data_IF_075435692682
#
_entry.id   IF_075435692682
#
_cell.length_a   1.000
_cell.length_b   1.000
_cell.length_c   1.000
_cell.angle_alpha   90.00
_cell.angle_beta   90.00
_cell.angle_gamma   90.00
#
_symmetry.space_group_name_H-M   'P 1'
#
loop_
_entity.id
_entity.type
_entity.pdbx_description
1 polymer ?
#
# COMPACT_ATOMS: atom_id res chain seq x y z
N UNK A 1 -29.56 7.23 4.21
CA UNK A 1 -28.98 6.11 3.64
C UNK A 1 -27.46 5.96 4.26
N UNK A 2 -27.03 5.25 4.71
CA UNK A 2 -25.64 5.01 5.33
C UNK A 2 -24.93 5.22 4.31
N UNK A 3 -23.75 6.62 4.91
CA UNK A 3 -22.69 6.86 3.74
C UNK A 3 -21.96 5.63 3.94
N UNK A 4 -22.01 4.42 3.12
CA UNK A 4 -20.73 2.96 3.14
C UNK A 4 -19.70 3.80 2.21
N UNK A 5 -18.65 3.33 2.91
CA UNK A 5 -17.28 3.66 3.09
C UNK A 5 -17.21 3.52 1.64
N UNK A 6 -16.99 4.47 0.44
CA UNK A 6 -16.53 4.60 -0.58
C UNK A 6 -15.04 4.04 -0.61
N UNK A 7 -14.33 2.98 -1.15
CA UNK A 7 -13.10 2.91 -1.17
C UNK A 7 -12.58 3.88 -2.22
N UNK A 8 -11.60 4.80 -2.04
CA UNK A 8 -11.04 5.77 -2.70
C UNK A 8 -10.58 5.19 -4.36
N UNK A 9 -10.62 4.00 -5.08
CA UNK A 9 -10.56 3.37 -5.73
C UNK A 9 -11.73 3.54 -6.81
N UNK A 10 -12.67 2.81 -5.98
CA UNK A 10 -14.43 2.28 -6.54
C UNK A 10 -15.12 3.55 -7.51
N UNK A 11 -14.31 3.92 -8.73
CA UNK A 11 -14.65 4.56 -9.85
C UNK A 11 -15.92 4.05 -10.64
N UNK A 12 -16.81 2.77 -10.20
CA UNK A 12 -18.19 2.10 -10.68
C UNK A 12 -18.81 3.07 -10.01
N UNK A 13 -18.67 2.78 -8.41
CA UNK A 13 -19.30 3.88 -7.34
C UNK A 13 -19.47 4.74 -7.79
N UNK A 14 -18.41 5.86 -7.58
CA UNK A 14 -18.32 7.25 -7.93
C UNK A 14 -19.09 7.37 -9.56
N UNK A 15 -19.03 6.61 -10.37
CA UNK A 15 -19.71 6.98 -12.07
C UNK A 15 -21.30 6.94 -11.75
N UNK A 16 -21.98 5.62 -10.32
CA UNK A 16 -23.32 5.11 -10.64
C UNK A 16 -23.25 6.61 -9.54
N UNK A 17 -22.74 7.46 -8.21
CA UNK A 17 -23.62 8.25 -7.54
C UNK A 17 -23.33 9.85 -8.29
N UNK A 18 -22.35 10.40 -9.11
CA UNK A 18 -22.22 11.04 -9.33
C UNK A 18 -22.51 11.49 -10.78
N UNK A 19 -22.91 10.83 -12.20
CA UNK A 19 -22.84 10.47 -13.02
C UNK A 19 -21.98 10.64 -13.96
N UNK A 20 -20.76 10.54 -13.89
CA UNK A 20 -19.17 10.69 -14.56
C UNK A 20 -19.06 9.45 -14.75
N UNK A 21 -18.35 10.12 -16.73
CA UNK A 21 -18.16 8.92 -16.75
C UNK A 21 -16.50 8.40 -16.18
N UNK A 22 -16.35 7.36 -15.83
CA UNK A 22 -14.88 6.97 -15.20
C UNK A 22 -13.36 7.56 -16.02
N UNK A 23 -13.42 6.90 -16.86
CA UNK A 23 -12.72 7.59 -17.92
C UNK A 23 -12.49 8.87 -17.68
N UNK A 24 -13.02 10.11 -17.09
CA UNK A 24 -13.01 11.17 -17.48
C UNK A 24 -12.59 11.81 -15.86
N UNK A 25 -12.57 10.62 -15.12
CA UNK A 25 -12.33 11.05 -13.57
C UNK A 25 -10.62 11.04 -13.45
N UNK A 26 -10.22 12.08 -12.95
CA UNK A 26 -9.08 12.30 -12.10
C UNK A 26 -8.90 11.34 -10.95
N UNK A 27 -8.48 10.10 -10.94
CA UNK A 27 -8.35 9.43 -9.88
C UNK A 27 -7.29 9.87 -8.71
N UNK A 28 -7.04 10.56 -7.85
CA UNK A 28 -5.91 11.18 -6.85
C UNK A 28 -6.55 10.21 -5.82
N UNK A 29 -7.76 9.19 -5.49
CA UNK A 29 -8.32 7.75 -4.62
C UNK A 29 -7.29 7.16 -4.51
N UNK A 30 -6.74 6.48 -5.74
CA UNK A 30 -6.56 5.11 -6.39
C UNK A 30 -5.07 4.82 -5.49
N UNK A 31 -4.11 5.80 -5.63
CA UNK A 31 -2.91 5.68 -5.14
C UNK A 31 -2.38 4.66 -6.32
N UNK A 32 -2.65 5.00 -7.86
CA UNK A 32 -2.07 4.52 -8.92
C UNK A 32 -0.63 4.77 -9.24
N UNK A 33 -0.14 4.62 -9.69
CA UNK A 33 1.17 5.17 -10.69
C UNK A 33 0.47 5.84 -11.89
N UNK A 34 0.84 7.28 -12.28
CA UNK A 34 -0.04 7.85 -13.25
C UNK A 34 0.84 7.29 -14.97
N UNK A 35 1.80 6.77 -15.08
CA UNK A 35 2.50 6.19 -15.96
C UNK A 35 1.09 4.95 -17.04
N UNK A 36 0.10 4.67 -15.89
CA UNK A 36 -0.38 3.07 -16.86
C UNK A 36 0.20 2.38 -16.94
N UNK A 37 0.08 1.43 -17.36
CA UNK A 37 0.68 -0.25 -17.87
C UNK A 37 2.05 0.16 -18.61
N UNK A 38 2.54 -0.51 -17.92
CA UNK A 38 4.19 -0.68 -18.40
C UNK A 38 3.84 -1.65 -19.89
N UNK A 39 4.61 -0.87 -20.69
CA UNK A 39 4.48 -1.40 -22.25
C UNK A 39 4.83 -3.03 -22.40
N UNK A 40 6.16 -3.02 -21.62
CA UNK A 40 6.90 -4.16 -21.60
C UNK A 40 5.69 -5.70 -21.51
N UNK A 41 4.81 -5.25 -20.50
CA UNK A 41 3.22 -5.93 -20.31
C UNK A 41 2.09 -6.05 -20.88
N UNK A 42 1.52 -4.69 -21.46
CA UNK A 42 0.89 -4.46 -22.42
C UNK A 42 1.06 -5.34 -23.73
N UNK A 43 3.21 -5.44 -24.67
CA UNK A 43 3.18 -6.16 -25.11
C UNK A 43 3.18 -7.85 -25.16
N UNK A 44 3.22 -8.04 -23.77
CA UNK A 44 3.34 -9.35 -23.07
C UNK A 44 1.80 -10.13 -23.20
N UNK A 45 0.60 -9.25 -22.84
CA UNK A 45 -0.23 -9.50 -23.17
C UNK A 45 -1.11 -9.71 -24.24
N UNK A 46 -0.37 -9.13 -25.20
CA UNK A 46 -1.07 -8.85 -26.74
C UNK A 46 -0.71 -10.05 -27.80
N UNK A 47 0.65 -10.38 -26.94
CA UNK A 47 1.14 -11.48 -27.55
C UNK A 47 0.71 -12.57 -27.45
N UNK A 48 0.22 -13.25 -26.65
CA UNK A 48 -0.49 -14.37 -25.85
C UNK A 48 -1.95 -14.17 -25.09
N UNK A 49 -2.78 -13.38 -26.37
CA UNK A 49 -4.10 -13.76 -26.22
C UNK A 49 -4.64 -15.02 -25.92
N UNK A 50 -3.91 -16.37 -26.59
CA UNK A 50 -4.43 -17.41 -26.33
C UNK A 50 -4.18 -18.10 -25.14
N UNK A 51 -3.34 -17.79 -23.81
CA UNK A 51 -3.02 -17.95 -22.91
C UNK A 51 -3.76 -18.06 -22.24
N UNK A 52 -5.23 -17.80 -21.68
CA UNK A 52 -6.38 -18.41 -21.15
C UNK A 52 -6.70 -19.70 -20.83
N UNK A 53 -5.95 -20.36 -22.61
CA UNK A 53 -6.92 -21.81 -22.64
C UNK A 53 -5.76 -22.77 -21.56
N UNK A 54 -5.24 -22.27 -21.07
CA UNK A 54 -4.27 -23.41 -20.40
C UNK A 54 -4.07 -22.76 -19.16
N UNK A 55 -3.60 -23.57 -18.10
CA UNK A 55 -3.46 -23.61 -16.77
C UNK A 55 -2.17 -22.69 -16.68
N UNK A 56 -2.02 -21.98 -15.23
CA UNK A 56 -0.36 -21.52 -14.85
C UNK A 56 0.32 -22.56 -14.66
N UNK A 57 1.40 -22.10 -14.14
CA UNK A 57 2.42 -23.29 -13.54
C UNK A 57 1.98 -22.99 -12.28
N UNK A 58 1.69 -24.76 -11.44
CA UNK A 58 1.23 -24.24 -9.87
C UNK A 58 2.19 -24.03 -9.06
N UNK A 59 3.26 -24.24 -9.47
CA UNK A 59 4.82 -23.63 -8.97
C UNK A 59 5.20 -22.38 -8.97
N UNK A 60 4.47 -21.16 -10.14
CA UNK A 60 4.54 -20.32 -10.34
C UNK A 60 6.51 -19.98 -10.61
N UNK A 61 7.25 -20.61 -10.69
CA UNK A 61 8.79 -20.94 -10.55
C UNK A 61 9.10 -19.61 -11.87
N UNK A 62 9.09 -19.53 -12.84
CA UNK A 62 9.55 -18.11 -13.78
C UNK A 62 9.30 -17.28 -12.89
N UNK A 63 7.79 -16.92 -12.44
CA UNK A 63 7.33 -15.52 -11.64
C UNK A 63 8.20 -15.57 -10.24
N UNK A 64 8.43 -16.48 -9.49
CA UNK A 64 9.31 -16.41 -8.37
C UNK A 64 10.37 -15.74 -8.88
N UNK A 65 11.15 -16.41 -9.69
CA UNK A 65 12.59 -16.00 -10.39
C UNK A 65 12.58 -14.56 -10.43
N UNK A 66 11.32 -13.99 -11.42
CA UNK A 66 11.52 -13.03 -11.53
C UNK A 66 11.25 -11.79 -10.47
N UNK A 67 10.54 -12.32 -9.19
CA UNK A 67 11.08 -11.84 -8.18
C UNK A 67 12.10 -11.62 -7.33
N UNK A 68 13.02 -12.80 -7.61
CA UNK A 68 13.78 -12.86 -6.51
C UNK A 68 15.02 -11.91 -7.07
N UNK A 69 14.84 -11.96 -8.45
CA UNK A 69 15.83 -11.32 -9.35
C UNK A 69 15.48 -9.59 -8.96
N UNK A 70 14.36 -9.14 -9.12
CA UNK A 70 13.93 -7.73 -8.53
C UNK A 70 14.42 -7.85 -7.39
N UNK A 71 13.99 -8.65 -6.17
CA UNK A 71 14.22 -8.35 -4.87
C UNK A 71 15.62 -8.61 -4.09
N UNK A 72 16.58 -9.25 -4.90
CA UNK A 72 17.41 -10.21 -4.30
C UNK A 72 17.60 -11.18 -2.99
N UNK A 73 16.12 -12.05 -2.93
CA UNK A 73 16.05 -12.67 -1.91
C UNK A 73 15.75 -14.20 -2.85
N UNK A 74 15.88 -15.32 -2.19
CA UNK A 74 15.82 -16.70 -2.68
C UNK A 74 14.54 -16.97 -3.58
N UNK A 75 13.88 -17.71 -4.45
CA UNK A 75 13.03 -17.72 -5.11
C UNK A 75 12.31 -18.49 -3.84
N UNK A 76 13.04 -19.67 -3.05
CA UNK A 76 12.24 -20.01 -2.21
C UNK A 76 11.54 -19.56 -0.75
N UNK A 77 11.69 -18.66 -0.69
CA UNK A 77 11.33 -17.33 0.46
C UNK A 77 10.15 -16.73 -0.34
N UNK A 78 9.75 -16.92 -1.81
CA UNK A 78 9.12 -15.84 -2.21
C UNK A 78 7.64 -16.91 -2.26
N UNK A 79 6.38 -16.01 -2.35
CA UNK A 79 5.22 -16.81 -2.25
C UNK A 79 4.68 -16.01 -3.20
N UNK A 80 3.79 -16.13 -4.28
CA UNK A 80 2.79 -15.50 -4.83
C UNK A 80 1.68 -15.42 -4.41
N UNK A 81 0.84 -14.56 -4.82
CA UNK A 81 -0.91 -14.36 -4.45
C UNK A 81 -1.37 -13.49 -5.71
N UNK A 82 -2.85 -13.48 -5.43
CA UNK A 82 -3.96 -12.69 -6.33
C UNK A 82 -4.22 -11.40 -5.70
N UNK A 83 -3.03 -10.74 -5.73
CA UNK A 83 -2.96 -9.70 -5.32
C UNK A 83 -2.12 -9.73 -3.20
N UNK A 84 -2.15 -8.40 -3.10
CA UNK A 84 -1.35 -8.83 -1.69
C UNK A 84 -2.44 -9.23 -0.76
N UNK A 85 -3.84 -8.68 -0.74
CA UNK A 85 -4.62 -9.00 0.13
C UNK A 85 -4.99 -10.59 0.27
N UNK A 86 -4.31 -11.21 -1.05
CA UNK A 86 -5.12 -12.70 -0.10
C UNK A 86 -3.51 -13.24 0.40
N UNK A 87 -2.59 -12.41 0.66
CA UNK A 87 -1.42 -13.27 1.07
C UNK A 87 -1.04 -12.45 2.28
N UNK A 88 -2.13 -11.26 2.89
CA UNK A 88 -2.20 -11.09 4.40
C UNK A 88 -3.20 -11.46 5.00
N UNK A 89 -4.31 -11.93 4.13
CA UNK A 89 -5.44 -13.30 4.82
C UNK A 89 -4.71 -14.46 5.26
N UNK A 90 -3.79 -15.00 4.34
CA UNK A 90 -3.09 -16.22 4.58
C UNK A 90 -2.11 -16.59 5.40
N UNK A 91 -1.34 -15.11 5.38
CA UNK A 91 -0.55 -14.98 6.70
C UNK A 91 -0.90 -14.71 8.48
N UNK A 92 -2.67 -13.84 8.28
CA UNK A 92 -3.04 -13.81 9.63
C UNK A 92 -3.44 -15.51 9.81
N UNK A 93 -4.21 -16.03 8.76
CA UNK A 93 -4.59 -17.42 9.30
C UNK A 93 -3.33 -18.38 9.41
N UNK A 94 -2.52 -18.01 8.97
CA UNK A 94 -1.20 -19.14 9.68
C UNK A 94 -0.60 -18.93 10.59
N UNK A 95 -0.71 -17.41 11.06
CA UNK A 95 -0.25 -17.36 12.60
C UNK A 95 -1.12 -17.46 13.42
N UNK A 96 -2.34 -17.04 13.14
CA UNK A 96 -3.92 -17.00 13.73
C UNK A 96 -3.45 -16.35 15.80
N UNK A 97 -3.06 -15.21 15.57
CA UNK A 97 -3.18 -14.61 16.48
C UNK A 97 -4.25 -14.40 17.63
N UNK A 98 -4.05 -14.90 18.90
CA UNK A 98 -5.03 -14.31 19.88
C UNK A 98 -5.08 -12.78 19.82
N UNK A 99 -3.60 -12.19 19.84
CA UNK A 99 -3.95 -10.49 20.53
C UNK A 99 -2.71 -10.63 19.48
N UNK A 100 -3.17 -9.24 18.70
CA UNK A 100 -2.35 -8.71 17.68
C UNK A 100 -2.13 -6.45 17.49
N UNK A 101 -1.27 -6.25 17.45
CA UNK A 101 -1.29 -5.03 17.14
C UNK A 101 -1.05 -4.50 15.93
N UNK A 102 -1.90 -3.37 15.64
CA UNK A 102 -1.82 -2.82 14.17
C UNK A 102 -1.25 -1.04 14.55
N UNK A 103 -0.33 -1.28 13.99
CA UNK A 103 -0.12 0.73 13.97
C UNK A 103 -0.98 1.05 12.93
N UNK A 104 -1.46 2.22 13.66
CA UNK A 104 -2.50 3.12 13.12
C UNK A 104 -2.77 4.69 12.90
N UNK A 105 -3.59 5.42 11.67
CA UNK A 105 -4.07 4.96 10.99
C UNK A 105 -3.85 3.88 9.64
N UNK A 106 -4.77 3.02 9.43
CA UNK A 106 -3.81 2.05 8.70
C UNK A 106 -4.88 1.43 7.75
N UNK A 107 -4.65 0.67 6.61
CA UNK A 107 -5.55 0.05 5.80
C UNK A 107 -6.43 -1.03 6.61
N UNK A 108 -8.01 -1.15 6.60
CA UNK A 108 -8.86 -1.42 7.32
C UNK A 108 -9.00 -3.46 7.44
N UNK A 109 -8.46 -3.65 5.75
CA UNK A 109 -8.31 -5.19 5.75
C UNK A 109 -7.32 -5.97 6.88
N UNK A 110 -6.15 -5.77 7.66
CA UNK A 110 -5.63 -5.78 8.70
C UNK A 110 -6.87 -6.33 10.11
N UNK A 111 -7.82 -4.84 10.20
CA UNK A 111 -8.29 -5.12 11.70
C UNK A 111 -9.29 -6.34 11.68
N UNK A 112 -9.57 -6.34 10.01
CA UNK A 112 -10.93 -7.17 9.43
C UNK A 112 -10.55 -8.61 9.40
N UNK A 113 -9.05 -9.29 8.71
CA UNK A 113 -8.59 -10.10 8.91
C UNK A 113 -8.30 -10.83 9.58
N UNK A 114 -7.87 -10.07 10.90
CA UNK A 114 -7.80 -11.04 12.40
C UNK A 114 -9.16 -10.99 12.88
N UNK A 115 -9.92 -9.80 13.25
CA UNK A 115 -11.31 -10.31 13.74
C UNK A 115 -12.26 -11.22 13.26
N UNK A 116 -11.89 -11.84 11.83
CA UNK A 116 -12.52 -12.51 11.37
C UNK A 116 -11.76 -14.24 11.45
N UNK A 117 -10.81 -14.51 12.13
CA UNK A 117 -10.34 -15.59 13.03
C UNK A 117 -10.48 -15.22 14.15
N UNK A 118 -11.20 -14.61 14.69
CA UNK A 118 -11.58 -14.40 16.56
C UNK A 118 -10.81 -13.48 17.47
N UNK A 119 -9.73 -13.16 16.36
CA UNK A 119 -8.10 -12.70 16.88
C UNK A 119 -8.59 -11.43 18.16
N UNK A 120 -8.29 -11.34 18.80
CA UNK A 120 -8.12 -9.26 19.81
C UNK A 120 -7.29 -8.54 19.06
N UNK A 121 -7.44 -7.51 18.70
CA UNK A 121 -6.71 -6.18 18.03
C UNK A 121 -6.60 -5.10 19.40
N UNK A 122 -5.65 -4.46 19.20
CA UNK A 122 -4.94 -3.12 19.83
C UNK A 122 -4.30 -2.10 18.71
N UNK A 123 -5.06 -1.50 18.99
CA UNK A 123 -4.46 -0.42 17.63
C UNK A 123 -3.00 1.08 18.20
N UNK A 124 -2.08 0.46 17.71
CA UNK A 124 -1.28 1.59 18.12
C UNK A 124 -1.67 2.96 17.63
N UNK A 125 -1.68 3.66 18.06
CA UNK A 125 -2.13 5.11 17.61
C UNK A 125 -0.81 5.89 17.52
N UNK A 126 -0.50 6.09 15.64
CA UNK A 126 0.74 7.10 15.36
C UNK A 126 0.05 8.19 15.84
N UNK A 127 0.42 9.53 16.42
CA UNK A 127 0.05 10.51 16.92
C UNK A 127 0.29 11.94 16.10
N UNK A 128 -0.55 12.82 15.79
CA UNK A 128 -0.64 13.61 14.94
C UNK A 128 0.25 14.87 15.18
N UNK A 129 0.39 14.87 16.60
CA UNK A 129 1.79 15.81 17.64
C UNK A 129 3.57 15.13 16.92
N UNK A 130 3.27 13.98 16.39
CA UNK A 130 4.78 13.44 16.22
C UNK A 130 4.85 13.02 14.78
N UNK A 131 3.91 14.18 13.47
CA UNK A 131 3.90 13.95 12.40
C UNK A 131 3.58 12.36 11.86
N UNK A 132 2.90 11.67 12.83
CA UNK A 132 2.49 10.26 12.60
C UNK A 132 3.66 9.58 12.60
N UNK A 133 4.95 9.95 12.76
CA UNK A 133 6.13 9.19 12.68
C UNK A 133 6.12 7.87 14.14
N UNK A 134 6.28 6.96 13.62
CA UNK A 134 6.51 5.94 14.44
C UNK A 134 7.38 6.37 15.39
N UNK A 135 6.52 5.72 17.00
CA UNK A 135 7.78 6.23 17.77
C UNK A 135 7.82 4.55 18.48
N UNK A 136 8.94 4.04 18.39
CA UNK A 136 9.40 2.83 18.51
C UNK A 136 9.59 2.25 19.67
N UNK A 137 10.10 3.43 20.76
CA UNK A 137 10.47 2.88 21.96
C UNK A 137 9.03 2.77 22.48
N UNK A 138 7.88 3.26 22.59
CA UNK A 138 6.52 3.58 22.44
C UNK A 138 5.63 2.20 22.51
N UNK A 139 6.42 1.88 21.51
CA UNK A 139 5.31 0.93 20.45
C UNK A 139 6.37 -0.88 21.69
N UNK A 140 7.79 -0.59 21.45
CA UNK A 140 8.30 -1.68 22.19
C UNK A 140 7.45 -2.00 23.89
N UNK A 141 7.10 -0.82 24.20
CA UNK A 141 6.54 -0.63 25.72
C UNK A 141 5.07 -1.92 25.41
N UNK A 142 4.47 -1.66 24.68
CA UNK A 142 2.79 -2.46 24.04
C UNK A 142 3.62 -3.70 23.73
N UNK A 143 4.69 -4.17 22.73
CA UNK A 143 4.85 -5.54 22.44
C UNK A 143 5.31 -6.15 23.63
N UNK A 144 4.36 -6.76 24.55
CA UNK A 144 4.76 -7.76 25.72
C UNK A 144 4.02 -9.14 24.99
N UNK A 145 4.55 -10.12 25.98
CA UNK A 145 4.74 -11.97 25.63
C UNK A 145 3.35 -12.44 25.32
N UNK A 146 2.30 -11.24 25.80
CA UNK A 146 0.97 -11.52 25.05
C UNK A 146 0.15 -11.18 24.13
N UNK A 147 1.41 -10.52 22.87
CA UNK A 147 1.28 -10.15 21.34
C UNK A 147 1.85 -11.38 20.79
N UNK A 148 0.91 -11.68 20.24
CA UNK A 148 1.30 -12.97 18.37
C UNK A 148 1.93 -12.16 17.63
N UNK A 149 1.24 -10.88 17.22
CA UNK A 149 1.03 -10.60 15.92
C UNK A 149 1.82 -8.69 16.32
N UNK A 150 2.35 -8.26 15.01
CA UNK A 150 2.44 -6.88 14.94
C UNK A 150 2.49 -6.66 13.26
N UNK A 151 1.26 -5.57 13.23
CA UNK A 151 1.34 -5.09 11.56
C UNK A 151 1.35 -4.00 11.33
N UNK A 152 2.60 -3.58 10.08
CA UNK A 152 2.87 -2.31 10.18
C UNK A 152 2.71 -2.31 8.59
N UNK A 153 2.66 -1.19 7.84
CA UNK A 153 2.09 -0.47 6.61
C UNK A 153 3.78 0.43 6.35
N UNK A 154 4.61 -0.23 5.68
CA UNK A 154 5.57 0.98 5.48
C UNK A 154 5.81 0.98 4.03
N UNK A 155 6.20 2.08 3.34
CA UNK A 155 5.53 3.63 3.97
C UNK A 155 3.86 3.56 4.19
N UNK A 156 3.08 3.63 5.17
CA UNK A 156 2.27 3.88 5.92
C UNK A 156 0.85 3.81 5.22
N UNK A 157 0.21 3.66 4.84
CA UNK A 157 -1.00 4.27 4.27
C UNK A 157 -2.29 4.84 5.32
N UNK A 158 -2.70 5.79 5.71
CA UNK A 158 -2.72 7.12 4.99
C UNK A 158 -1.91 7.88 5.02
N UNK A 159 -1.08 7.98 6.07
CA UNK A 159 0.12 9.03 6.60
C UNK A 159 1.44 9.14 5.46
N UNK A 160 1.63 8.40 4.46
CA UNK A 160 3.07 8.32 4.06
C UNK A 160 4.21 8.39 4.79
N UNK A 161 4.11 8.51 5.90
CA UNK A 161 5.35 8.05 7.23
C UNK A 161 5.71 6.64 6.73
N UNK A 162 7.11 6.70 7.54
CA UNK A 162 8.01 5.17 7.54
C UNK A 162 9.00 4.96 8.17
N UNK A 163 9.20 3.48 8.30
CA UNK A 163 10.82 3.24 8.96
C UNK A 163 12.12 2.67 8.34
N UNK A 164 12.63 3.10 8.34
CA UNK A 164 13.77 2.39 7.88
C UNK A 164 13.87 1.10 8.31
N UNK A 165 14.77 0.36 6.99
CA UNK A 165 15.51 -1.23 7.25
C UNK A 165 16.37 -1.27 8.89
N UNK A 166 16.71 -0.44 9.70
CA UNK A 166 17.63 -0.32 10.50
C UNK A 166 16.59 -0.26 11.42
N UNK A 167 15.39 0.62 11.59
CA UNK A 167 14.63 0.46 12.65
C UNK A 167 13.50 -0.77 12.94
N UNK A 168 13.69 -0.95 11.35
CA UNK A 168 12.75 -2.43 11.02
C UNK A 168 13.53 -3.80 12.03
N UNK A 169 14.95 -3.62 11.42
CA UNK A 169 15.69 -4.71 12.36
C UNK A 169 15.79 -4.30 14.03
N UNK A 170 15.38 -2.83 14.73
CA UNK A 170 15.42 -3.30 15.84
C UNK A 170 14.34 -3.35 16.51
N UNK A 171 13.21 -2.84 15.57
CA UNK A 171 11.75 -3.55 15.80
C UNK A 171 11.59 -5.43 15.91
N UNK A 172 12.34 -5.56 14.84
CA UNK A 172 12.30 -7.14 14.77
C UNK A 172 13.07 -8.19 16.12
N UNK A 173 14.05 -7.63 16.21
CA UNK A 173 14.70 -7.89 17.82
C UNK A 173 14.44 -7.89 19.21
N UNK A 174 13.24 -6.86 19.09
CA UNK A 174 12.02 -6.57 19.86
C UNK A 174 11.17 -7.68 19.91
N UNK A 175 10.67 -8.07 18.89
CA UNK A 175 9.38 -8.84 18.65
C UNK A 175 10.15 -10.36 19.16
N UNK A 176 10.88 -10.40 18.24
CA UNK A 176 11.59 -12.18 18.61
C UNK A 176 11.56 -12.20 19.76
N UNK A 177 12.60 -11.56 20.38
CA UNK A 177 12.61 -11.91 22.15
C UNK A 177 10.99 -12.28 22.92
N UNK A 178 10.59 -11.39 22.37
CA UNK A 178 8.80 -11.73 22.78
C UNK A 178 8.10 -12.70 22.11
N UNK A 179 8.82 -13.51 20.88
CA UNK A 179 7.63 -14.77 20.23
C UNK A 179 6.25 -14.11 19.48
N UNK A 180 7.14 -12.78 19.11
CA UNK A 180 5.75 -11.69 18.33
C UNK A 180 6.29 -12.03 16.99
N UNK A 181 5.53 -12.61 16.00
CA UNK A 181 4.88 -12.40 14.66
C UNK A 181 5.09 -10.88 13.86
N UNK A 182 6.02 -10.62 12.88
CA UNK A 182 5.92 -9.07 12.18
C UNK A 182 5.24 -9.25 10.84
N UNK A 183 4.29 -8.99 10.74
CA UNK A 183 3.45 -8.58 8.86
C UNK A 183 3.99 -7.15 8.59
N UNK A 184 4.86 -6.94 7.81
CA UNK A 184 5.39 -5.63 6.94
C UNK A 184 4.77 -5.65 5.69
N UNK A 185 3.41 -4.38 5.49
CA UNK A 185 3.41 -4.35 4.38
C UNK A 185 3.69 -3.44 3.42
N UNK A 186 4.31 -3.72 2.36
CA UNK A 186 5.72 -2.61 1.22
C UNK A 186 4.59 -2.39 0.38
N UNK A 187 3.59 -2.29 0.32
CA UNK A 187 2.96 -1.56 -1.40
C UNK A 187 3.31 -0.59 -1.77
N UNK A 188 3.63 0.73 -0.67
CA UNK A 188 4.39 1.54 -1.34
C UNK A 188 5.76 1.59 -1.02
N UNK A 189 6.64 0.67 -1.27
CA UNK A 189 7.87 0.86 -0.71
C UNK A 189 9.05 1.24 -2.04
N UNK A 190 8.76 1.04 -3.46
CA UNK A 190 9.20 1.02 -4.95
C UNK A 190 8.71 3.03 -4.82
N UNK A 191 8.31 3.52 -4.67
CA UNK A 191 7.97 5.05 -4.37
C UNK A 191 9.12 5.40 -3.42
N UNK A 192 9.36 4.95 -2.49
CA UNK A 192 10.15 6.02 -1.68
C UNK A 192 11.69 6.05 -2.09
N UNK A 193 12.43 7.31 -1.68
CA UNK A 193 13.82 7.39 -1.78
C UNK A 193 14.56 6.28 -2.00
N UNK A 194 15.16 5.96 -2.88
CA UNK A 194 16.08 5.00 -2.30
C UNK A 194 16.93 5.33 -1.12
N UNK A 195 17.55 6.45 -1.26
CA UNK A 195 18.07 6.63 0.01
C UNK A 195 17.88 6.52 1.08
N UNK A 196 16.71 6.67 1.34
CA UNK A 196 15.82 6.58 2.72
C UNK A 196 15.92 5.26 3.35
N UNK A 197 16.42 3.95 2.96
CA UNK A 197 16.65 2.39 2.98
C UNK A 197 15.35 1.91 3.74
N UNK A 198 14.41 2.24 3.40
CA UNK A 198 12.79 2.08 3.74
C UNK A 198 12.67 0.25 4.06
N UNK A 199 12.90 -0.38 2.83
CA UNK A 199 12.43 -1.93 2.70
C UNK A 199 12.95 -2.51 3.48
N UNK A 200 12.54 -3.85 4.14
CA UNK A 200 12.96 -4.66 4.90
C UNK A 200 13.01 -6.13 4.66
N UNK A 201 13.13 -6.07 2.69
CA UNK A 201 13.22 -7.19 2.23
C UNK A 201 14.66 -8.10 2.36
N UNK A 202 15.68 -6.81 2.84
CA UNK A 202 17.24 -7.42 2.93
C UNK A 202 17.53 -8.47 4.45
N UNK A 203 16.48 -8.20 5.47
CA UNK A 203 15.70 -8.83 6.24
C UNK A 203 15.24 -10.60 6.75
N UNK A 204 14.61 -10.72 5.48
CA UNK A 204 14.03 -11.46 5.26
C UNK A 204 14.93 -13.17 5.37
N UNK A 205 16.23 -13.14 5.49
CA UNK A 205 16.72 -14.64 5.61
C UNK A 205 17.38 -14.47 6.92
N UNK A 206 17.67 -13.03 7.78
CA UNK A 206 17.90 -12.80 8.96
C UNK A 206 16.81 -13.57 10.30
N UNK A 207 15.68 -12.50 9.70
CA UNK A 207 14.41 -12.76 10.92
C UNK A 207 13.15 -13.98 10.05
N UNK A 208 12.98 -15.37 11.07
CA UNK A 208 11.91 -16.05 10.79
C UNK A 208 10.56 -15.70 11.46
N UNK A 209 10.74 -14.69 12.18
CA UNK A 209 9.08 -13.57 12.48
C UNK A 209 9.13 -12.50 11.94
N UNK A 210 9.46 -12.38 10.42
CA UNK A 210 9.20 -11.45 9.63
C UNK A 210 7.97 -11.99 8.35
N UNK A 211 7.58 -11.23 8.15
CA UNK A 211 6.59 -11.69 6.83
C UNK A 211 6.50 -10.36 5.71
N UNK A 212 6.93 -10.07 4.98
CA UNK A 212 6.68 -8.71 4.35
C UNK A 212 5.67 -9.33 2.60
N UNK A 213 4.42 -8.30 2.41
CA UNK A 213 3.79 -8.72 1.60
C UNK A 213 4.27 -7.04 0.47
N UNK A 214 3.92 -7.26 -0.47
CA UNK A 214 3.70 -6.41 -1.62
C UNK A 214 2.91 -6.49 -2.69
N UNK A 215 2.64 -5.56 -3.58
CA UNK A 215 1.71 -5.87 -4.71
C UNK A 215 2.08 -5.08 -5.58
N UNK A 216 1.50 -5.14 -6.80
CA UNK A 216 2.15 -4.70 -7.98
C UNK A 216 1.33 -3.60 -8.38
N UNK A 217 -0.63 -3.73 -7.94
CA UNK A 217 -1.29 -2.87 -8.20
C UNK A 217 -1.26 -1.11 -8.05
N UNK A 218 0.02 -0.76 -7.18
CA UNK A 218 0.32 0.85 -6.72
C UNK A 218 1.50 0.95 -8.29
N UNK A 219 2.17 0.27 -7.59
CA UNK A 219 3.55 0.62 -8.68
C UNK A 219 3.44 0.11 -10.27
N UNK A 220 3.46 -0.59 -10.49
CA UNK A 220 3.23 -0.99 -11.89
C UNK A 220 1.74 -0.80 -12.65
N UNK A 221 0.55 0.31 -11.56
CA UNK A 221 0.02 0.42 -12.65
C UNK A 221 -1.40 -0.26 -12.66
N UNK A 222 -1.43 -1.60 -12.48
CA UNK A 222 -2.12 -2.79 -12.87
C UNK A 222 -3.06 -4.04 -11.73
N UNK A 223 -3.73 -2.86 -11.13
CA UNK A 223 -4.58 -3.27 -9.91
C UNK A 223 -5.49 -3.94 -10.21
N UNK A 224 -5.94 -4.29 -11.75
CA UNK A 224 -6.92 -5.31 -12.25
C UNK A 224 -5.91 -6.71 -12.55
N UNK A 225 -4.80 -6.92 -12.43
CA UNK A 225 -4.04 -7.74 -12.95
C UNK A 225 -4.37 -8.74 -11.75
N UNK A 226 -4.41 -8.04 -10.18
CA UNK A 226 -4.46 -8.51 -9.22
C UNK A 226 -3.22 -9.68 -9.04
N UNK A 227 -1.80 -8.75 -8.78
CA UNK A 227 -0.97 -10.04 -8.79
C UNK A 227 -0.24 -8.91 -7.51
N UNK A 228 0.41 -9.86 -6.09
CA UNK A 228 0.96 -9.68 -5.32
C UNK A 228 2.71 -10.57 -5.03
N UNK A 229 2.95 -10.33 -4.23
CA UNK A 229 3.67 -11.40 -3.62
C UNK A 229 4.52 -11.07 -1.82
N UNK A 230 4.36 -12.22 -1.03
CA UNK A 230 5.23 -12.33 0.06
C UNK A 230 6.48 -13.06 -0.15
N UNK A 231 7.00 -12.78 0.83
CA UNK A 231 8.86 -12.83 1.51
C UNK A 231 8.83 -13.15 2.95
N UNK A 232 9.34 -14.62 2.62
CA UNK A 232 9.29 -15.03 4.33
C UNK A 232 10.43 -15.72 4.35
N UNK A 233 11.17 -16.36 5.82
CA UNK A 233 12.01 -17.46 6.36
C UNK A 233 11.34 -18.33 6.51
N UNK A 234 10.50 -18.27 6.91
CA UNK A 234 9.52 -18.56 8.03
C UNK A 234 8.85 -20.01 7.34
N UNK A 235 9.55 -21.54 7.31
CA UNK A 235 9.15 -22.79 7.18
C UNK A 235 7.91 -23.27 7.10
N UNK A 236 6.75 -22.81 8.79
CA UNK A 236 5.54 -23.02 8.55
C UNK A 236 4.60 -22.06 8.25
N UNK A 237 4.84 -20.86 7.83
CA UNK A 237 4.17 -19.89 7.43
C UNK A 237 4.15 -19.98 6.15
N UNK A 238 5.28 -20.60 5.22
CA UNK A 238 5.37 -21.06 3.74
C UNK A 238 4.19 -22.08 3.77
N UNK A 239 4.53 -22.86 4.16
CA UNK A 239 4.38 -24.66 4.21
C UNK A 239 2.63 -24.25 4.27
N UNK A 240 2.04 -23.43 5.31
CA UNK A 240 0.65 -23.26 5.39
C UNK A 240 0.13 -22.80 4.22
N UNK A 241 1.10 -21.40 3.65
CA UNK A 241 0.25 -20.80 2.33
C UNK A 241 0.30 -21.99 1.40
N UNK A 242 1.40 -22.17 1.27
CA UNK A 242 1.28 -22.96 -0.21
C UNK A 242 0.23 -24.31 -0.07
N UNK A 243 0.05 -25.14 1.04
CA UNK A 243 -0.75 -25.70 1.58
C UNK A 243 -2.47 -25.26 1.48
N UNK A 244 -2.60 -24.06 1.71
CA UNK A 244 -4.23 -23.98 1.72
C UNK A 244 -4.86 -22.45 0.54
N UNK A 245 -3.72 -22.57 0.32
CA UNK A 245 -4.39 -21.41 -1.21
C UNK A 245 -4.98 -22.24 -1.91
N UNK A 246 -5.67 -21.62 -3.05
CA UNK A 246 -6.25 -22.33 -4.00
C UNK A 246 -5.25 -22.70 -5.49
N UNK A 247 -5.24 -23.52 -5.78
CA UNK A 247 -4.50 -24.12 -7.15
C UNK A 247 -4.96 -22.73 -8.34
N UNK A 248 -3.78 -22.33 -8.90
CA UNK A 248 -3.77 -21.84 -10.12
C UNK A 248 -4.65 -20.19 -9.48
N UNK A 249 -4.21 -20.16 -8.41
CA UNK A 249 -4.96 -18.48 -7.64
C UNK A 249 -4.58 -16.99 -8.02
N UNK A 250 -3.53 -17.39 -8.96
CA UNK A 250 -3.17 -16.30 -9.64
C UNK A 250 -2.93 -16.54 -11.18
N UNK A 251 -3.80 -15.55 -11.73
CA UNK A 251 -4.05 -15.77 -12.93
C UNK A 251 -2.81 -15.60 -13.85
N UNK A 252 -3.13 -16.70 -15.49
CA UNK A 252 -2.08 -16.43 -16.09
C UNK A 252 -1.90 -15.08 -16.87
N UNK A 253 -2.35 -14.66 -17.25
CA UNK A 253 -1.97 -13.15 -17.37
C UNK A 253 -1.14 -12.30 -16.61
N UNK A 254 -1.68 -12.29 -14.95
CA UNK A 254 -0.93 -11.40 -13.63
C UNK A 254 0.47 -12.42 -13.83
N UNK A 255 0.54 -13.89 -14.25
CA UNK A 255 1.94 -14.57 -14.08
C UNK A 255 2.55 -14.23 -15.26
N UNK A 256 2.06 -13.92 -16.49
CA UNK A 256 2.81 -13.31 -17.35
C UNK A 256 3.28 -11.96 -17.56
N UNK A 257 2.74 -11.03 -17.03
CA UNK A 257 3.22 -9.98 -16.24
C UNK A 257 3.88 -9.36 -15.61
N UNK A 258 3.88 -10.79 -14.59
CA UNK A 258 5.10 -10.73 -13.37
C UNK A 258 6.55 -10.76 -14.04
N UNK A 259 6.57 -11.72 -15.11
CA UNK A 259 8.05 -12.03 -15.64
C UNK A 259 8.70 -11.26 -16.46
N UNK A 260 7.49 -10.31 -16.90
CA UNK A 260 8.01 -8.91 -17.50
C UNK A 260 8.51 -7.79 -16.71
N UNK A 261 7.40 -7.38 -15.74
CA UNK A 261 7.55 -5.87 -15.29
C UNK A 261 8.75 -5.78 -14.22
N UNK A 262 8.65 -6.85 -13.86
CA UNK A 262 9.95 -6.72 -12.39
C UNK A 262 11.48 -6.45 -13.08
N UNK A 263 11.45 -6.94 -14.55
CA UNK A 263 13.04 -6.44 -15.52
C UNK A 263 12.63 -5.07 -16.16
N UNK A 264 11.59 -4.52 -15.97
CA UNK A 264 11.31 -3.26 -16.77
C UNK A 264 12.14 -1.86 -15.93
N UNK A 265 12.98 -2.26 -15.98
CA UNK A 265 14.03 -0.57 -15.28
C UNK A 265 13.43 0.72 -16.15
N UNK A 266 13.09 0.79 -17.67
CA UNK A 266 13.14 2.05 -17.93
C UNK A 266 11.96 2.40 -17.49
N UNK A 267 10.45 1.57 -17.05
CA UNK A 267 9.31 1.94 -16.28
C UNK A 267 9.85 2.42 -14.91
N UNK A 268 10.13 1.57 -13.96
CA UNK A 268 10.79 1.66 -12.92
C UNK A 268 11.78 2.76 -12.66
N UNK A 269 12.45 3.38 -13.62
CA UNK A 269 13.15 4.39 -13.04
C UNK A 269 12.40 5.83 -13.70
N UNK A 270 11.83 5.36 -14.99
CA UNK A 270 10.99 6.83 -14.98
C UNK A 270 9.84 7.15 -13.92
N UNK A 271 9.47 5.78 -13.26
CA UNK A 271 7.76 6.15 -12.58
C UNK A 271 8.84 6.55 -11.11
N UNK A 272 9.98 5.96 -10.57
CA UNK A 272 10.38 6.76 -9.58
C UNK A 272 10.91 8.62 -9.60
N UNK A 273 11.40 8.81 -10.88
CA UNK A 273 12.03 10.09 -10.92
C UNK A 273 10.62 11.17 -11.04
N UNK A 274 9.35 10.46 -11.67
CA UNK A 274 8.35 11.53 -12.06
C UNK A 274 7.53 11.37 -10.35
N UNK A 275 8.04 10.62 -9.71
CA UNK A 275 7.22 11.04 -8.45
C UNK A 275 7.72 11.04 -7.45
N UNK A 276 9.24 11.54 -7.43
CA UNK A 276 10.47 12.35 -6.90
C UNK A 276 10.08 13.58 -7.08
N UNK A 277 10.32 14.04 -8.46
CA UNK A 277 9.97 15.15 -9.12
C UNK A 277 8.56 15.93 -8.54
N UNK A 278 7.45 15.57 -8.61
CA UNK A 278 6.22 15.66 -8.19
C UNK A 278 6.40 16.24 -6.91
N UNK A 279 6.42 14.58 -5.81
CA UNK A 279 6.40 14.77 -4.69
C UNK A 279 6.99 16.06 -3.57
N UNK A 280 8.28 16.55 -4.29
CA UNK A 280 8.83 17.45 -4.19
C UNK A 280 8.05 18.73 -4.31
N UNK A 281 7.79 19.02 -5.49
CA UNK A 281 7.29 20.11 -5.64
C UNK A 281 5.52 20.82 -5.21
N UNK A 282 4.91 19.52 -4.87
CA UNK A 282 3.99 19.55 -4.03
C UNK A 282 3.89 20.19 -3.22
N UNK A 283 5.12 19.34 -2.31
CA UNK A 283 5.44 19.57 -0.64
C UNK A 283 5.69 20.95 -0.61
N UNK A 284 6.17 21.84 -1.23
CA UNK A 284 6.80 23.08 -1.48
C UNK A 284 5.78 23.89 -1.66
N UNK A 285 4.80 23.58 -2.24
CA UNK A 285 3.66 24.12 -3.05
C UNK A 285 2.39 24.47 -1.54
N UNK A 286 2.71 23.07 -1.04
CA UNK A 286 1.80 23.19 0.13
C UNK A 286 1.84 23.85 1.55
N UNK A 287 3.06 23.25 1.53
CA UNK A 287 3.51 23.41 2.90
C UNK A 287 3.82 24.66 3.81
N UNK A 288 3.71 25.67 2.82
CA UNK A 288 3.55 26.92 3.47
C UNK A 288 2.30 27.84 3.70
N UNK A 289 1.48 26.97 3.11
CA UNK A 289 0.05 27.79 3.05
C UNK A 289 -0.86 27.48 5.06
N UNK A 290 -1.04 28.23 5.62
CA UNK A 290 -1.40 28.99 6.18
C UNK A 290 -2.67 27.91 7.11
N UNK A 291 -3.65 27.45 6.12
CA UNK A 291 -4.75 26.67 6.13
C UNK A 291 -4.81 25.33 6.15
N UNK A 292 -3.24 24.97 6.06
CA UNK A 292 -3.59 23.34 5.65
C UNK A 292 -2.05 22.84 6.08
N UNK A 293 -1.61 21.85 6.60
CA UNK A 293 -0.87 20.95 7.29
C UNK A 293 -0.40 20.10 6.15
N UNK A 294 0.54 19.63 5.24
CA UNK A 294 1.23 18.93 4.39
C UNK A 294 1.96 17.72 5.27
N UNK A 295 1.46 16.35 5.26
CA UNK A 295 2.86 15.40 5.53
C UNK A 295 3.70 15.32 4.50
N UNK A 296 5.12 14.78 5.11
CA UNK A 296 6.30 14.45 4.12
C UNK A 296 6.02 12.94 3.89
N UNK A 297 6.50 12.55 2.94
CA UNK A 297 5.47 10.67 2.27
C UNK A 297 6.71 10.24 1.56
N UNK A 298 6.57 8.77 2.02
CA UNK A 298 7.56 8.35 1.04
C UNK A 298 7.11 7.50 -0.02
N UNK A 299 5.67 7.34 0.15
CA UNK A 299 4.73 7.25 -1.01
C UNK A 299 4.22 7.65 -2.53
N UNK A 300 3.56 7.56 -3.08
CA UNK A 300 2.94 8.09 -4.08
C UNK A 300 1.84 9.28 -3.56
N UNK A 301 0.97 9.32 -2.71
CA UNK A 301 0.27 10.12 -1.98
C UNK A 301 0.78 11.12 -0.79
N UNK A 302 0.01 12.24 -0.80
CA UNK A 302 -0.01 12.78 0.75
C UNK A 302 -1.32 12.96 1.69
N UNK A 303 -1.11 12.74 2.80
CA UNK A 303 -2.04 13.12 3.53
C UNK A 303 -1.79 14.74 4.06
N UNK A 304 -2.98 15.45 3.95
CA UNK A 304 -3.28 16.53 4.22
C UNK A 304 -3.94 17.13 5.50
N UNK A 305 -3.82 17.82 6.09
CA UNK A 305 -4.88 18.43 6.98
C UNK A 305 -5.19 19.50 7.52
N UNK A 306 -6.65 19.76 7.31
CA UNK A 306 -7.16 21.11 7.24
C UNK A 306 -7.04 21.95 8.47
N UNK A 307 -6.04 23.14 8.54
CA UNK A 307 -6.41 23.57 9.80
C UNK A 307 -7.62 24.81 10.06
N UNK A 308 -8.68 24.81 9.42
CA UNK A 308 -9.88 25.61 9.01
C UNK A 308 -11.05 24.58 9.54
N UNK A 309 -12.01 25.15 10.43
CA UNK A 309 -13.28 24.87 10.94
C UNK A 309 -14.13 25.50 9.70
N UNK A 310 -13.96 26.09 8.64
CA UNK A 310 -14.98 26.47 7.25
C UNK A 310 -15.13 25.52 6.67
N UNK A 311 -14.72 24.50 6.26
CA UNK A 311 -14.90 23.36 5.19
C UNK A 311 -14.45 21.76 5.71
N UNK A 312 -14.88 20.92 5.74
CA UNK A 312 -14.54 19.31 5.86
C UNK A 312 -13.96 18.54 4.99
N UNK A 313 -13.46 17.53 5.24
CA UNK A 313 -12.79 16.37 4.61
C UNK A 313 -13.96 16.16 3.18
N UNK A 314 -14.47 15.97 3.30
CA UNK A 314 -16.12 15.64 2.51
C UNK A 314 -17.00 16.79 1.90
N UNK A 315 -16.82 17.70 2.38
CA UNK A 315 -17.24 18.75 1.42
C UNK A 315 -16.10 19.33 0.37
N UNK A 316 -14.61 19.09 0.92
CA UNK A 316 -13.49 19.69 -0.20
C UNK A 316 -14.01 18.28 -1.49
N UNK A 317 -14.13 17.38 -0.69
CA UNK A 317 -14.56 15.73 -1.79
C UNK A 317 -15.59 16.20 -2.64
N UNK A 318 -16.68 16.59 -2.30
CA UNK A 318 -17.61 16.98 -3.13
C UNK A 318 -17.78 17.70 -4.07
N UNK A 319 -16.78 18.97 -3.72
CA UNK A 319 -16.75 20.35 -4.67
C UNK A 319 -16.00 20.05 -5.73
N UNK A 320 -14.48 18.66 -5.36
CA UNK A 320 -13.73 18.20 -6.51
C UNK A 320 -13.87 17.48 -7.41
N UNK A 321 -15.14 16.44 -6.63
CA UNK A 321 -15.42 15.33 -7.37
C UNK A 321 -16.64 16.08 -8.89
N UNK A 322 -17.02 16.54 -8.42
CA UNK A 322 -18.19 17.77 -8.96
C UNK A 322 -17.23 18.35 -10.35
N UNK A 323 -15.86 18.53 -10.22
CA UNK A 323 -15.10 18.94 -11.19
C UNK A 323 -14.30 17.67 -11.40
N UNK A 324 -14.67 16.85 -11.67
CA UNK A 324 -14.15 15.02 -11.92
C UNK A 324 -12.63 15.01 -11.05
N UNK A 325 -12.90 15.75 -10.00
CA UNK A 325 -11.19 15.38 -9.32
C UNK A 325 -11.62 14.42 -8.27
N UNK A 326 -11.18 12.87 -7.80
CA UNK A 326 -11.53 12.19 -7.04
C UNK A 326 -10.60 11.93 -5.88
N UNK A 327 -11.09 12.76 -4.94
CA UNK A 327 -9.81 12.40 -3.51
C UNK A 327 -9.92 11.72 -3.08
N UNK A 328 -9.03 11.54 -1.49
CA UNK A 328 -9.88 10.08 -0.93
C UNK A 328 -9.81 11.33 1.00
N UNK A 329 -11.39 11.55 0.97
CA UNK A 329 -11.93 11.90 2.50
C UNK A 329 -11.14 10.88 3.67
N UNK A 330 -10.41 10.88 4.33
CA UNK A 330 -9.95 10.24 5.74
C UNK A 330 -10.63 10.41 7.03
N UNK A 331 -11.80 10.33 6.89
CA UNK A 331 -12.67 10.36 8.21
C UNK A 331 -13.03 9.38 8.45
N UNK A 332 -12.75 8.77 7.86
CA UNK A 332 -13.31 7.33 8.43
C UNK A 332 -12.20 6.56 8.71
N UNK A 333 -10.57 6.88 8.66
CA UNK A 333 -9.58 6.48 9.44
C UNK A 333 -10.06 6.45 10.86
N UNK A 334 -9.55 5.06 11.69
CA UNK A 334 -9.05 5.53 12.90
C UNK A 334 -7.79 6.38 13.30
N UNK A 335 -8.06 7.72 14.40
CA UNK A 335 -7.57 8.07 14.75
C UNK A 335 -7.77 9.73 13.68
N UNK A 336 -8.14 9.62 12.52
CA UNK A 336 -8.22 10.75 11.56
C UNK A 336 -9.67 11.08 11.83
N UNK A 337 -9.88 12.24 11.23
CA UNK A 337 -11.12 13.06 11.24
C UNK A 337 -11.46 13.88 10.36
N UNK A 338 -12.53 14.70 10.22
CA UNK A 338 -13.44 15.58 8.67
C UNK A 338 -12.36 16.40 8.66
N UNK A 339 -11.08 16.51 9.25
CA UNK A 339 -9.88 17.58 8.71
C UNK A 339 -9.10 16.95 7.92
N UNK A 340 -8.87 15.25 7.65
CA UNK A 340 -7.98 14.95 6.68
C UNK A 340 -8.86 14.48 5.22
N UNK A 341 -7.75 14.82 4.82
CA UNK A 341 -7.87 14.17 2.96
C UNK A 341 -6.39 13.54 2.51
N UNK A 342 -6.61 12.78 2.07
CA UNK A 342 -5.18 11.90 1.05
C UNK A 342 -5.76 12.24 -0.30
N UNK A 343 -4.58 12.55 -1.42
CA UNK A 343 -4.37 12.47 -2.62
C UNK A 343 -3.44 11.90 -3.39
N UNK A 344 -3.44 11.17 -4.27
CA UNK A 344 -2.19 10.53 -4.86
C UNK A 344 -1.11 11.59 -5.92
N UNK A 345 -0.37 11.52 -5.74
CA UNK A 345 0.57 12.18 -7.32
C UNK A 345 0.47 11.77 -8.26
N UNK A 346 -0.11 12.01 -9.44
CA UNK A 346 -0.45 11.82 -10.95
C UNK A 346 0.93 12.77 -11.83
N UNK A 347 0.22 12.68 -13.09
CA UNK A 347 1.10 13.52 -13.71
C UNK A 347 1.02 14.95 -13.71
N UNK A 348 2.31 15.80 -14.15
CA UNK A 348 1.82 17.60 -13.47
C UNK A 348 1.13 17.93 -13.93
N UNK A 349 0.30 17.83 -15.23
CA UNK A 349 -0.96 18.73 -15.45
C UNK A 349 -2.00 18.15 -14.20
N UNK A 350 -2.53 16.76 -14.26
CA UNK A 350 -3.36 16.37 -13.45
C UNK A 350 -3.09 17.55 -12.04
N UNK A 351 -2.17 17.05 -11.66
CA UNK A 351 -1.54 17.78 -9.92
C UNK A 351 -1.87 19.32 -9.51
N UNK A 352 -1.14 20.05 -11.14
CA UNK A 352 -1.38 21.55 -11.39
C UNK A 352 -3.35 21.21 -11.50
N UNK A 353 -3.94 21.11 -11.99
CA UNK A 353 -5.07 20.98 -11.76
C UNK A 353 -5.53 20.71 -10.41
N UNK A 354 -5.83 19.78 -9.49
CA UNK A 354 -5.55 19.33 -8.30
C UNK A 354 -5.35 20.41 -6.95
N UNK A 355 -3.93 21.07 -7.62
CA UNK A 355 -3.72 22.10 -6.61
C UNK A 355 -4.73 23.61 -6.77
N UNK A 356 -4.58 24.05 -8.21
CA UNK A 356 -5.06 24.97 -8.73
C UNK A 356 -6.91 24.99 -8.26
N UNK A 357 -7.30 24.07 -7.86
CA UNK A 357 -8.58 23.69 -7.43
C UNK A 357 -8.99 24.00 -5.71
N UNK A 358 -7.83 23.18 -5.02
CA UNK A 358 -7.84 22.95 -3.88
C UNK A 358 -7.37 24.43 -2.64
N UNK A 359 -6.68 25.26 -3.82
CA UNK A 359 -6.29 26.72 -2.87
C UNK A 359 -7.02 27.34 -3.65
N UNK A 360 -8.12 27.49 -4.62
CA UNK A 360 -9.45 28.17 -4.51
C UNK A 360 -10.18 27.59 -3.28
N UNK A 361 -10.89 26.17 -2.60
CA UNK A 361 -11.56 25.80 -2.17
C UNK A 361 -11.15 26.06 -0.46
N UNK A 362 -9.61 26.53 -0.30
CA UNK A 362 -9.08 26.66 0.98
C UNK A 362 -9.11 28.20 1.10
N UNK A 363 -9.14 29.18 0.17
CA UNK A 363 -9.46 30.78 0.41
C UNK A 363 -10.99 30.82 0.65
#
# INVERSE_FOLDING_TARGET
MSLNVIHGGDLDEISRIYGIKKEEIYNFGGNVNPLGLPDSVKKAIANNTDAPTTYPDVSYVALREAISDYTNISPQHIMVGNGSTELISMCIKSIHPRKAVIVSPAYSEYLKEIQLIGGETELFPLQEKEEFMLNIPKLKNVLTDDIDMLVICNPNNPTGTYVTCEQTKDILIHCKAHNINVMMDETYVEFSDPNKNVSAMPLIEEFDNLFIVRGTSKFFACPGLRLGYGACSNKDIIEYINTHKDPWSVNIFAELSGTVMFRDNDFINKSRNLINIERNKIFKELFDLDNVHIYDTQANFFLLRLKTNTVTSTEIFNKLINNKILIRDCADFPYLDKHFIRFCILDPKSNNLLLNKLKKILK
#
